data_IF_987427310839
#
_entry.id   IF_987427310839
#
_cell.length_a   1.000
_cell.length_b   1.000
_cell.length_c   1.000
_cell.angle_alpha   90.00
_cell.angle_beta   90.00
_cell.angle_gamma   90.00
#
_symmetry.space_group_name_H-M   'P 1'
#
loop_
_entity.id
_entity.type
_entity.pdbx_description
1 polymer ?
#
# COMPACT_ATOMS: atom_id res chain seq x y z
N UNK A 1 10.03 -27.27 8.40
CA UNK A 1 9.45 -26.36 9.35
C UNK A 1 7.65 -26.62 9.65
N UNK A 2 7.61 -25.97 10.63
CA UNK A 2 5.95 -26.54 11.00
C UNK A 2 5.29 -24.93 10.14
N UNK A 3 3.94 -25.02 9.52
CA UNK A 3 3.40 -24.34 9.22
C UNK A 3 3.23 -22.90 9.44
N UNK A 4 2.94 -22.15 10.72
CA UNK A 4 3.53 -21.27 11.16
C UNK A 4 5.00 -20.41 11.23
N UNK A 5 6.34 -21.62 11.46
CA UNK A 5 7.10 -21.02 10.91
C UNK A 5 7.27 -20.92 9.32
N UNK A 6 6.88 -21.64 8.16
CA UNK A 6 6.48 -21.43 7.13
C UNK A 6 6.42 -19.97 6.64
N UNK A 7 5.15 -19.65 7.17
CA UNK A 7 4.37 -18.06 6.97
C UNK A 7 4.97 -17.20 7.54
N UNK A 8 5.75 -17.33 8.69
CA UNK A 8 6.61 -15.98 9.18
C UNK A 8 7.46 -16.10 8.28
N UNK A 9 8.37 -16.93 8.00
CA UNK A 9 9.34 -16.76 6.84
C UNK A 9 9.42 -16.20 6.00
N UNK A 10 7.87 -16.62 5.13
CA UNK A 10 7.76 -16.38 3.75
C UNK A 10 6.95 -14.51 3.70
N UNK A 11 6.24 -14.29 4.96
CA UNK A 11 6.00 -13.36 4.70
C UNK A 11 7.07 -12.07 6.04
N UNK A 12 7.88 -12.28 6.53
CA UNK A 12 8.94 -12.00 6.41
C UNK A 12 9.87 -11.27 5.51
N UNK A 13 9.99 -12.27 4.36
CA UNK A 13 10.43 -12.01 2.93
C UNK A 13 9.73 -10.93 2.28
N UNK A 14 8.41 -11.22 2.03
CA UNK A 14 7.69 -10.11 1.17
C UNK A 14 7.42 -8.92 2.00
N UNK A 15 6.80 -8.66 3.01
CA UNK A 15 7.21 -7.61 3.65
C UNK A 15 8.66 -7.17 3.90
N UNK A 16 9.13 -7.39 4.94
CA UNK A 16 10.32 -6.60 5.60
C UNK A 16 11.60 -6.78 4.26
N UNK A 17 11.63 -7.48 3.38
CA UNK A 17 12.67 -8.55 2.75
C UNK A 17 12.41 -7.07 1.49
N UNK A 18 10.72 -7.62 0.60
CA UNK A 18 10.19 -6.04 -0.15
C UNK A 18 10.90 -4.88 0.42
N UNK A 19 9.99 -4.62 1.15
CA UNK A 19 10.05 -2.95 1.14
C UNK A 19 11.94 -2.61 1.87
N UNK A 20 12.87 -3.71 2.58
CA UNK A 20 13.88 -3.30 2.93
C UNK A 20 14.73 -2.84 0.91
N UNK A 21 14.67 -3.90 0.40
CA UNK A 21 15.11 -3.97 -1.02
C UNK A 21 14.70 -2.67 -1.46
N UNK A 22 13.63 -1.93 -1.32
CA UNK A 22 13.19 -0.83 -1.97
C UNK A 22 14.10 0.50 -1.54
N UNK A 23 14.00 0.10 -0.07
CA UNK A 23 14.72 1.27 0.51
C UNK A 23 16.19 1.08 0.67
N UNK A 24 16.85 -0.29 -0.16
CA UNK A 24 18.20 0.15 -0.59
C UNK A 24 18.13 0.52 -2.22
N UNK A 25 17.55 0.31 -2.86
CA UNK A 25 17.74 0.61 -4.22
C UNK A 25 17.40 2.15 -4.22
N UNK A 26 16.18 2.80 -3.23
CA UNK A 26 16.00 4.19 -3.12
C UNK A 26 16.93 5.08 -2.67
N UNK A 27 18.19 4.35 -1.95
CA UNK A 27 19.39 4.63 -1.62
C UNK A 27 20.12 4.88 -2.12
N UNK A 28 19.94 4.19 -3.04
CA UNK A 28 21.06 4.32 -4.57
C UNK A 28 20.88 5.45 -5.95
N UNK A 29 19.88 5.69 -5.43
CA UNK A 29 18.87 6.32 -6.60
C UNK A 29 19.78 7.48 -6.09
N UNK A 30 19.99 8.39 -7.61
CA UNK A 30 20.31 10.00 -7.32
C UNK A 30 19.18 11.18 -7.37
N UNK A 31 19.48 12.02 -7.01
CA UNK A 31 18.42 13.05 -6.66
C UNK A 31 17.67 13.31 -7.59
N UNK A 32 17.09 12.76 -9.25
CA UNK A 32 16.06 13.15 -9.77
C UNK A 32 15.16 11.67 -10.12
N UNK A 33 14.87 11.05 -9.01
CA UNK A 33 14.59 9.67 -8.97
C UNK A 33 12.58 9.79 -9.13
N UNK A 34 12.31 11.52 -8.41
CA UNK A 34 10.63 11.54 -8.90
C UNK A 34 9.96 10.75 -9.64
N UNK A 35 10.47 10.75 -10.82
CA UNK A 35 9.63 10.43 -12.14
C UNK A 35 9.42 8.53 -11.68
N UNK A 36 11.18 8.26 -11.35
CA UNK A 36 11.46 6.28 -11.25
C UNK A 36 10.31 6.04 -10.54
N UNK A 37 10.71 6.41 -9.09
CA UNK A 37 9.23 6.27 -8.04
C UNK A 37 8.11 6.20 -8.52
N UNK A 38 7.32 7.58 -8.99
CA UNK A 38 6.08 7.47 -9.43
C UNK A 38 5.44 6.45 -9.95
N UNK A 39 6.39 6.03 -11.25
CA UNK A 39 6.12 5.22 -12.44
C UNK A 39 6.29 4.15 -11.24
N UNK A 40 6.86 3.64 -10.71
CA UNK A 40 7.17 2.28 -10.13
C UNK A 40 5.95 1.75 -9.14
N UNK A 41 5.65 3.09 -8.36
CA UNK A 41 4.33 3.48 -7.46
C UNK A 41 3.41 2.98 -7.95
N UNK A 42 3.28 3.84 -9.19
CA UNK A 42 1.63 3.13 -10.21
C UNK A 42 1.63 2.13 -10.52
N UNK A 43 2.34 1.65 -11.26
CA UNK A 43 3.16 -0.08 -11.66
C UNK A 43 1.94 -1.09 -10.40
N UNK A 44 2.81 -0.75 -9.25
CA UNK A 44 2.28 -1.49 -8.11
C UNK A 44 1.30 -1.04 -7.70
N UNK A 45 0.32 0.42 -7.56
CA UNK A 45 -1.01 -0.19 -7.14
C UNK A 45 -1.44 -0.87 -8.16
N UNK A 46 -1.24 -1.17 -9.51
CA UNK A 46 -1.71 -1.22 -10.63
C UNK A 46 -1.99 -2.58 -10.31
N UNK A 47 -0.33 -2.96 -9.87
CA UNK A 47 -0.63 -5.04 -9.80
C UNK A 47 -1.35 -5.08 -8.35
N UNK A 48 -1.63 -4.44 -7.02
CA UNK A 48 -2.25 -4.37 -6.62
C UNK A 48 -3.82 -4.55 -6.63
N UNK A 49 -4.32 -3.76 -7.41
CA UNK A 49 -5.44 -3.24 -8.05
C UNK A 49 -6.36 -4.93 -8.49
N UNK A 50 -5.59 -5.38 -9.58
CA UNK A 50 -5.43 -6.60 -10.50
C UNK A 50 -5.73 -7.59 -9.28
N UNK A 51 -4.77 -7.95 -7.90
CA UNK A 51 -4.88 -9.08 -7.28
C UNK A 51 -6.15 -8.92 -6.24
N UNK A 52 -6.84 -7.64 -6.18
CA UNK A 52 -7.68 -7.65 -5.20
C UNK A 52 -8.85 -7.67 -5.83
N UNK A 53 -9.34 -7.67 -7.23
CA UNK A 53 -10.71 -7.50 -7.65
C UNK A 53 -10.68 -9.06 -8.76
N UNK A 54 -9.26 -9.59 -8.98
CA UNK A 54 -9.74 -11.25 -9.93
C UNK A 54 -8.96 -12.34 -8.80
N UNK A 55 -8.53 -12.07 -7.83
CA UNK A 55 -8.00 -13.26 -6.99
C UNK A 55 -9.16 -13.03 -5.74
N UNK A 56 -8.33 -12.02 -4.84
CA UNK A 56 -9.14 -11.91 -2.93
C UNK A 56 -10.30 -11.50 -2.90
N UNK A 57 -11.08 -11.21 -3.83
CA UNK A 57 -12.87 -10.72 -3.82
C UNK A 57 -13.11 -11.87 -5.15
N UNK A 58 -12.56 -12.65 -5.63
CA UNK A 58 -13.34 -13.46 -6.60
C UNK A 58 -13.12 -14.82 -5.27
N UNK A 59 -12.11 -15.00 -4.73
CA UNK A 59 -11.71 -16.39 -3.36
C UNK A 59 -12.82 -16.10 -2.69
N UNK A 60 -13.04 -14.66 -1.88
CA UNK A 60 -13.90 -14.17 -1.17
C UNK A 60 -15.43 -14.86 -0.96
N UNK A 61 -15.76 -14.30 -2.71
CA UNK A 61 -17.33 -14.60 -2.89
C UNK A 61 -17.47 -16.29 -3.64
N UNK A 62 -16.48 -16.98 -4.01
CA UNK A 62 -16.20 -18.26 -3.98
C UNK A 62 -16.27 -19.32 -2.19
N UNK A 63 -16.14 -18.42 -1.18
CA UNK A 63 -16.74 -19.20 0.00
C UNK A 63 -18.39 -19.46 0.14
N UNK A 64 -18.81 -18.21 -0.76
CA UNK A 64 -20.39 -19.15 -0.72
C UNK A 64 -21.39 -18.41 0.55
N UNK A 65 -20.39 -17.85 1.38
CA UNK A 65 -20.89 -17.19 2.53
C UNK A 65 -21.48 -16.06 2.51
N UNK A 66 -22.11 -15.78 1.21
CA UNK A 66 -23.06 -14.59 0.27
C UNK A 66 -22.57 -13.48 0.60
N UNK A 67 -22.83 -12.77 -0.85
CA UNK A 67 -22.33 -11.64 -1.24
C UNK A 67 -22.40 -10.13 -0.15
N UNK A 68 -23.18 -10.07 0.60
CA UNK A 68 -23.42 -9.21 1.64
C UNK A 68 -22.42 -9.28 2.57
N UNK A 69 -22.28 -10.22 3.13
CA UNK A 69 -21.18 -10.52 3.78
C UNK A 69 -19.52 -10.01 2.93
N UNK A 70 -19.18 -10.18 2.10
CA UNK A 70 -18.37 -9.61 1.31
C UNK A 70 -18.45 -8.13 1.18
N UNK A 71 -19.07 -7.62 0.45
CA UNK A 71 -19.35 -6.21 0.54
C UNK A 71 -19.37 -5.52 2.16
N UNK A 72 -20.14 -6.53 3.07
CA UNK A 72 -19.73 -5.79 4.15
C UNK A 72 -18.09 -5.90 4.87
N UNK A 73 -17.64 -6.92 4.58
CA UNK A 73 -16.51 -7.16 5.33
C UNK A 73 -15.65 -6.06 4.12
N UNK A 74 -15.35 -5.78 2.81
CA UNK A 74 -15.41 -4.91 1.94
C UNK A 74 -15.01 -3.65 2.70
N UNK A 75 -16.09 -3.01 2.80
CA UNK A 75 -16.29 -1.72 3.24
C UNK A 75 -16.27 -1.37 4.69
N UNK A 76 -16.19 -2.50 5.53
CA UNK A 76 -15.35 -2.16 6.99
C UNK A 76 -13.83 -1.85 6.66
N UNK A 77 -13.09 -3.06 5.63
CA UNK A 77 -11.78 -2.66 4.98
C UNK A 77 -11.26 -1.29 4.87
N UNK A 78 -12.46 -0.63 3.77
CA UNK A 78 -12.03 0.68 3.59
C UNK A 78 -11.96 1.69 4.56
N UNK A 79 -13.57 1.38 5.12
CA UNK A 79 -13.88 2.64 6.67
C UNK A 79 -12.31 2.77 7.68
N UNK A 80 -12.20 1.36 8.03
CA UNK A 80 -11.58 1.16 8.71
C UNK A 80 -9.71 1.97 8.59
N UNK A 81 -9.33 1.34 7.65
CA UNK A 81 -8.04 2.41 6.91
C UNK A 81 -8.39 3.62 6.68
N UNK A 82 -9.42 4.14 6.17
CA UNK A 82 -9.26 5.49 5.89
C UNK A 82 -9.85 6.22 7.39
N UNK A 83 -9.94 5.62 8.07
CA UNK A 83 -9.98 6.58 9.58
C UNK A 83 -8.88 6.14 10.39
N UNK A 84 -7.73 5.30 10.01
CA UNK A 84 -6.43 5.22 10.77
C UNK A 84 -5.67 5.98 10.12
N UNK A 85 -5.66 6.23 8.31
CA UNK A 85 -5.23 6.82 7.69
C UNK A 85 -5.51 8.57 8.16
N UNK A 86 -6.70 8.77 8.65
CA UNK A 86 -7.14 10.02 8.99
C UNK A 86 -6.86 10.44 10.23
N UNK A 87 -6.79 9.68 11.68
CA UNK A 87 -5.70 9.63 12.87
C UNK A 87 -4.23 10.05 12.23
N UNK A 88 -4.04 9.40 11.42
CA UNK A 88 -2.69 9.61 10.83
C UNK A 88 -2.10 11.30 10.54
N UNK A 89 -2.58 11.61 9.58
CA UNK A 89 -3.04 12.82 8.93
C UNK A 89 -3.15 13.89 9.63
N UNK A 90 -3.95 13.52 10.34
CA UNK A 90 -4.36 14.71 11.61
C UNK A 90 -3.04 15.17 12.46
N UNK A 91 -2.85 13.82 13.04
CA UNK A 91 -1.17 13.65 13.63
C UNK A 91 -0.12 14.40 13.24
N UNK A 92 0.46 14.01 11.90
CA UNK A 92 1.18 14.02 11.30
C UNK A 92 1.86 15.53 10.39
N UNK A 93 0.47 16.03 9.77
CA UNK A 93 0.25 16.56 9.10
C UNK A 93 -1.28 17.27 9.33
N UNK A 94 -1.18 18.67 10.43
CA UNK A 94 -2.24 19.18 10.78
C UNK A 94 -2.42 20.14 9.22
N UNK A 95 -3.32 19.47 8.46
CA UNK A 95 -4.17 20.45 7.45
C UNK A 95 -4.23 21.83 8.49
N UNK A 96 -3.74 22.98 7.44
CA UNK A 96 -4.04 24.52 7.44
C UNK A 96 -5.50 24.65 7.31
N UNK A 97 -6.47 24.72 8.01
CA UNK A 97 -7.64 24.39 7.57
C UNK A 97 -7.59 25.80 6.42
N UNK A 98 -8.37 25.24 5.43
CA UNK A 98 -8.68 25.60 4.04
C UNK A 98 -9.71 26.79 4.01
N UNK A 99 -9.81 27.24 5.53
CA UNK A 99 -10.78 29.24 4.96
C UNK A 99 -10.22 29.85 4.39
N UNK A 100 -9.70 30.44 3.18
CA UNK A 100 -9.54 31.14 2.44
C UNK A 100 -11.00 32.58 2.19
N UNK A 101 -11.65 33.16 3.45
CA UNK A 101 -12.84 33.72 3.36
C UNK A 101 -13.14 34.17 1.55
N UNK A 102 -12.47 33.84 1.00
CA UNK A 102 -12.54 34.76 -0.39
C UNK A 102 -12.63 33.03 -1.50
N UNK A 103 -12.33 32.13 -1.55
CA UNK A 103 -12.31 30.90 -2.17
C UNK A 103 -14.25 30.68 -2.28
N UNK A 104 -14.61 30.39 -3.28
CA UNK A 104 -15.92 29.81 -3.40
C UNK A 104 -16.06 28.54 -2.66
N UNK A 105 -17.39 27.94 -2.23
CA UNK A 105 -17.55 26.82 -1.48
C UNK A 105 -17.44 25.74 -2.00
N UNK A 106 -17.28 25.66 -3.33
CA UNK A 106 -17.57 24.30 -4.41
C UNK A 106 -16.13 24.57 -5.31
N UNK A 107 -15.33 23.76 -4.81
CA UNK A 107 -14.34 22.83 -6.11
C UNK A 107 -15.28 22.44 -7.74
N UNK A 108 -15.56 23.32 -8.38
CA UNK A 108 -16.38 22.55 -9.28
C UNK A 108 -15.78 22.24 -10.50
N UNK A 109 -14.12 22.31 -10.38
CA UNK A 109 -13.02 21.97 -11.12
C UNK A 109 -11.54 21.68 -10.60
N UNK A 110 -11.76 20.41 -11.28
CA UNK A 110 -10.31 19.42 -11.05
C UNK A 110 -9.29 20.36 -11.12
N UNK A 111 -9.01 21.09 -12.28
CA UNK A 111 -7.92 22.47 -12.18
C UNK A 111 -7.64 23.10 -10.68
N UNK A 112 -8.94 23.52 -10.23
CA UNK A 112 -8.64 24.57 -9.27
C UNK A 112 -8.25 23.74 -7.93
N UNK A 113 -8.20 22.03 -7.72
CA UNK A 113 -8.04 21.35 -6.88
C UNK A 113 -6.30 21.04 -7.15
N UNK A 114 -5.78 21.23 -8.45
CA UNK A 114 -4.39 20.97 -8.74
C UNK A 114 -3.74 22.37 -8.94
N UNK A 115 -4.39 23.01 -9.26
CA UNK A 115 -3.60 24.63 -9.01
C UNK A 115 -4.13 25.58 -8.12
N UNK A 116 -4.69 25.14 -6.74
CA UNK A 116 -4.84 26.01 -5.64
C UNK A 116 -3.01 26.33 -5.37
N UNK A 117 -3.13 27.74 -4.95
CA UNK A 117 -1.89 28.01 -4.18
C UNK A 117 -1.44 27.33 -3.22
N UNK A 118 -2.08 26.57 -2.44
CA UNK A 118 -1.87 25.62 -1.18
C UNK A 118 -0.74 24.24 -1.94
N UNK A 119 -0.88 24.31 -2.97
CA UNK A 119 0.21 23.27 -3.71
C UNK A 119 1.31 23.95 -3.63
N UNK A 120 1.24 25.37 -4.09
CA UNK A 120 2.77 25.86 -3.87
C UNK A 120 3.18 25.74 -2.87
N UNK A 121 2.60 26.51 -1.84
CA UNK A 121 2.96 26.30 -0.42
C UNK A 121 3.51 25.29 -0.02
N UNK A 122 2.52 23.93 0.10
CA UNK A 122 3.04 22.49 0.10
C UNK A 122 4.19 22.47 -0.73
N UNK A 123 4.63 22.61 -1.95
CA UNK A 123 5.78 22.69 -2.66
C UNK A 123 6.89 23.17 -1.87
N UNK A 124 7.33 24.64 -1.45
CA UNK A 124 8.27 25.49 -0.97
C UNK A 124 8.04 24.73 0.33
N UNK A 125 7.63 24.29 1.29
CA UNK A 125 7.62 23.32 2.31
C UNK A 125 8.33 22.12 1.90
N UNK A 126 7.79 21.45 0.76
CA UNK A 126 8.08 20.17 -0.01
C UNK A 126 9.91 20.17 0.08
N UNK A 127 10.24 21.31 -0.48
CA UNK A 127 12.05 21.65 -1.02
C UNK A 127 12.38 21.79 0.78
N UNK A 128 12.26 22.02 1.90
CA UNK A 128 12.92 21.97 2.82
C UNK A 128 13.55 20.81 3.07
N UNK A 129 14.22 20.50 3.94
CA UNK A 129 14.72 19.18 3.71
C UNK A 129 14.21 18.51 5.20
N UNK A 130 13.33 19.62 6.03
CA UNK A 130 12.07 19.04 7.00
C UNK A 130 11.45 18.23 7.19
N UNK A 131 10.55 18.83 5.59
CA UNK A 131 9.51 18.73 5.10
C UNK A 131 9.72 17.02 4.00
N UNK A 132 10.53 17.16 3.63
CA UNK A 132 11.18 15.97 3.29
C UNK A 132 11.33 15.04 4.03
N UNK A 133 11.31 15.16 5.29
CA UNK A 133 11.89 14.55 6.14
C UNK A 133 10.88 13.76 6.50
N UNK A 134 9.41 14.44 6.97
CA UNK A 134 8.54 14.70 7.87
C UNK A 134 8.05 13.58 6.62
N UNK A 135 7.44 13.91 5.39
CA UNK A 135 7.36 13.54 4.55
C UNK A 135 7.15 11.69 4.23
N UNK A 136 8.65 11.39 4.11
CA UNK A 136 9.02 10.26 4.47
C UNK A 136 8.33 9.14 5.71
N UNK A 137 8.55 10.06 7.06
CA UNK A 137 7.87 9.27 8.51
C UNK A 137 6.74 9.05 7.88
N UNK A 138 5.82 9.79 7.27
CA UNK A 138 4.19 10.08 7.15
C UNK A 138 4.54 8.58 6.36
N UNK A 139 4.99 8.62 5.24
CA UNK A 139 4.69 7.73 3.96
C UNK A 139 5.40 6.63 4.88
N UNK A 140 6.50 6.02 6.10
CA UNK A 140 6.48 5.27 6.59
C UNK A 140 5.39 4.60 6.95
N UNK A 141 5.14 5.28 8.14
CA UNK A 141 3.74 5.32 8.49
C UNK A 141 2.57 4.68 7.73
N UNK A 142 2.30 4.94 7.02
CA UNK A 142 1.40 4.75 5.99
C UNK A 142 1.13 3.38 4.85
N UNK A 143 2.58 3.15 4.97
CA UNK A 143 3.40 1.56 4.43
C UNK A 143 3.32 1.17 5.33
N UNK A 144 3.40 1.08 6.83
CA UNK A 144 3.15 0.08 7.63
C UNK A 144 2.02 -0.55 8.04
N UNK A 145 0.81 0.42 7.87
CA UNK A 145 -0.46 -0.20 8.38
C UNK A 145 -1.34 -0.79 6.62
N UNK A 146 -0.32 0.05 5.27
CA UNK A 146 -0.95 -1.26 4.40
C UNK A 146 -0.73 -2.49 4.44
N UNK A 147 0.74 -2.95 5.40
CA UNK A 147 1.10 -3.77 5.21
C UNK A 147 0.65 -5.13 6.34
N UNK A 148 -0.04 -4.33 6.59
CA UNK A 148 -0.96 -5.48 7.80
C UNK A 148 -2.39 -6.16 6.99
N UNK A 149 -3.01 -5.55 6.30
CA UNK A 149 -3.35 -6.22 5.04
C UNK A 149 -3.42 -6.85 4.05
N UNK A 150 -2.07 -6.72 3.87
CA UNK A 150 -1.52 -7.40 2.40
C UNK A 150 -0.92 -8.97 3.22
N UNK A 151 -0.38 -8.60 4.42
CA UNK A 151 0.07 -9.72 5.35
C UNK A 151 -1.28 -10.54 5.58
N UNK A 152 -2.83 -10.02 5.97
CA UNK A 152 -3.90 -10.81 6.00
C UNK A 152 -4.49 -11.45 5.02
N UNK A 153 -3.90 -11.10 3.48
CA UNK A 153 -4.24 -11.94 2.16
C UNK A 153 -2.92 -13.52 2.22
N UNK A 154 -1.92 -13.02 2.43
CA UNK A 154 -1.01 -14.29 2.46
C UNK A 154 -1.30 -15.17 3.78
N UNK A 155 -1.76 -14.53 4.75
CA UNK A 155 -2.37 -15.83 6.03
C UNK A 155 -3.72 -16.03 5.49
N UNK A 156 -4.62 -15.72 5.04
CA UNK A 156 -5.63 -15.96 4.43
C UNK A 156 -5.77 -17.17 3.44
N UNK A 157 -4.71 -17.14 2.52
CA UNK A 157 -4.50 -17.90 1.39
C UNK A 157 -3.82 -19.03 1.79
N UNK A 158 -3.47 -18.97 2.81
CA UNK A 158 -2.82 -20.16 4.20
C UNK A 158 -3.29 -20.80 4.42
N UNK A 159 -4.47 -20.43 5.02
CA UNK A 159 -5.68 -20.75 5.79
C UNK A 159 -6.08 -21.38 4.86
N UNK A 160 -6.93 -20.99 3.50
CA UNK A 160 -7.63 -22.02 2.73
C UNK A 160 -6.72 -23.16 2.08
N UNK A 161 -5.45 -23.02 2.05
CA UNK A 161 -4.85 -24.47 1.42
C UNK A 161 -4.76 -25.36 2.93
N UNK A 162 -5.05 -25.23 3.82
CA UNK A 162 -4.63 -26.24 5.04
C UNK A 162 -3.80 -26.47 5.79
N UNK A 163 -2.78 -24.78 5.65
CA UNK A 163 -1.58 -24.56 5.87
C UNK A 163 -1.01 -25.01 5.61
N UNK A 164 -0.84 -25.82 3.95
CA UNK A 164 0.10 -26.11 2.98
C UNK A 164 0.46 -24.86 2.41
N UNK A 165 1.88 -24.72 2.10
CA UNK A 165 2.18 -23.64 1.03
C UNK A 165 2.17 -24.29 -0.03
N UNK A 166 0.37 -23.67 -0.94
CA UNK A 166 -0.08 -23.98 -2.01
C UNK A 166 0.85 -23.05 -2.86
N UNK A 167 0.88 -23.49 -4.31
CA UNK A 167 1.10 -22.23 -5.13
C UNK A 167 0.39 -20.68 -5.33
N UNK A 168 -0.54 -20.72 -5.00
CA UNK A 168 -1.61 -19.63 -4.94
C UNK A 168 -1.07 -18.60 -3.63
N UNK A 169 -0.48 -19.43 -2.49
CA UNK A 169 -0.11 -18.43 -1.09
C UNK A 169 1.36 -17.60 -1.81
N UNK A 170 2.07 -19.02 -2.00
CA UNK A 170 3.33 -18.35 -2.90
C UNK A 170 3.56 -17.26 -3.59
N UNK A 171 2.31 -17.59 -4.63
CA UNK A 171 2.40 -16.34 -5.95
C UNK A 171 1.60 -15.05 -5.28
N UNK A 172 1.43 -15.18 -4.31
CA UNK A 172 0.38 -13.55 -3.05
C UNK A 172 2.16 -12.85 -2.58
N UNK A 173 2.72 -14.32 -1.90
CA UNK A 173 3.76 -13.62 -0.98
C UNK A 173 4.97 -13.53 -2.61
N UNK A 174 5.34 -13.67 -3.53
CA UNK A 174 6.36 -13.34 -4.92
C UNK A 174 5.35 -11.64 -4.41
N UNK A 175 4.26 -11.91 -5.21
CA UNK A 175 3.78 -10.49 -5.94
C UNK A 175 3.49 -8.96 -4.56
N UNK A 176 3.46 -9.40 -3.19
CA UNK A 176 3.24 -8.73 -2.04
C UNK A 176 4.88 -8.29 -2.52
N UNK A 177 5.76 -9.02 -2.13
CA UNK A 177 7.05 -8.89 -1.74
C UNK A 177 7.90 -8.05 -3.36
N UNK A 178 7.38 -8.20 -4.32
CA UNK A 178 7.78 -7.53 -5.54
C UNK A 178 7.07 -6.04 -6.01
N UNK A 179 5.37 -5.99 -5.06
CA UNK A 179 5.60 -4.50 -4.97
C UNK A 179 5.93 -3.58 -3.79
N UNK A 180 5.99 -4.43 -2.90
CA UNK A 180 6.65 -3.00 -1.80
C UNK A 180 7.89 -2.81 -2.21
N UNK A 181 8.67 -3.25 -3.43
CA UNK A 181 10.14 -2.81 -3.67
C UNK A 181 9.42 -1.06 -3.90
N UNK A 182 8.55 -0.91 -5.11
CA UNK A 182 8.36 0.46 -5.40
C UNK A 182 8.10 1.50 -3.91
N UNK A 183 7.30 1.09 -3.05
CA UNK A 183 6.42 1.63 -2.38
C UNK A 183 7.64 1.65 -0.67
N UNK A 184 9.06 0.75 -1.03
CA UNK A 184 10.07 0.95 0.11
C UNK A 184 10.59 2.26 -0.83
N UNK A 185 10.81 2.25 -1.69
CA UNK A 185 11.89 3.64 -2.55
C UNK A 185 11.18 4.59 -2.56
N UNK A 186 9.73 4.61 -2.11
CA UNK A 186 8.71 5.64 -2.20
C UNK A 186 8.93 6.38 -0.78
N UNK A 187 9.48 5.44 0.34
CA UNK A 187 9.68 5.41 1.80
C UNK A 187 11.17 6.27 1.80
N UNK A 188 12.36 5.70 1.60
CA UNK A 188 13.49 5.81 1.83
C UNK A 188 14.13 7.18 1.07
N UNK A 189 13.86 7.40 -0.44
CA UNK A 189 14.06 8.73 -0.99
C UNK A 189 13.46 10.24 -0.11
N UNK A 190 12.13 10.28 0.26
CA UNK A 190 12.12 11.48 1.25
C UNK A 190 13.05 11.42 2.12
N UNK A 191 13.29 10.55 3.10
CA UNK A 191 13.70 10.09 4.37
C UNK A 191 15.56 10.88 3.81
N UNK A 192 16.17 10.25 2.78
CA UNK A 192 17.50 10.69 2.72
C UNK A 192 17.96 11.88 2.19
N UNK A 193 16.43 12.37 1.03
CA UNK A 193 16.47 13.82 0.64
C UNK A 193 16.19 14.67 1.83
N UNK A 194 15.74 14.65 2.96
CA UNK A 194 15.77 14.95 4.21
C UNK A 194 16.82 15.23 5.32
N UNK A 195 17.80 14.10 4.77
CA UNK A 195 19.17 14.23 5.36
C UNK A 195 19.48 13.28 6.29
N UNK A 196 18.31 12.32 6.17
CA UNK A 196 18.24 10.84 6.72
C UNK A 196 19.35 10.30 6.34
N UNK A 197 20.60 10.15 7.14
CA UNK A 197 21.60 8.66 6.93
C UNK A 197 21.16 7.52 6.13
N UNK A 198 21.86 7.05 4.82
CA UNK A 198 21.21 5.94 4.10
C UNK A 198 20.83 4.71 4.94
N UNK A 199 22.07 4.29 5.63
CA UNK A 199 21.52 3.06 6.60
C UNK A 199 19.89 3.62 7.52
N UNK A 200 20.38 4.57 8.20
CA UNK A 200 18.77 4.50 8.97
C UNK A 200 17.48 4.94 8.42
N UNK A 201 17.42 5.23 6.98
CA UNK A 201 16.75 5.36 6.00
C UNK A 201 16.22 4.12 5.13
N UNK A 202 17.20 2.77 4.88
CA UNK A 202 16.75 1.30 4.47
C UNK A 202 16.14 1.00 6.11
N UNK A 203 16.86 0.87 7.27
CA UNK A 203 16.81 0.51 8.11
C UNK A 203 14.76 0.39 8.80
N UNK A 204 14.74 1.69 8.52
CA UNK A 204 13.15 2.39 8.80
C UNK A 204 12.00 1.82 8.00
N UNK A 205 12.84 2.23 6.61
CA UNK A 205 11.90 1.28 5.57
C UNK A 205 11.42 -0.32 5.42
N UNK A 206 12.65 -1.31 5.67
CA UNK A 206 12.77 -2.16 5.92
C UNK A 206 11.57 -2.14 7.46
N UNK A 207 11.87 -1.77 8.34
CA UNK A 207 11.13 -2.11 9.11
C UNK A 207 9.65 -1.50 9.34
N UNK A 208 8.83 -0.59 8.20
CA UNK A 208 7.50 -1.02 7.72
C UNK A 208 7.11 -1.48 7.36
N UNK A 209 7.92 -2.62 7.15
CA UNK A 209 7.55 -4.17 6.42
C UNK A 209 7.20 -5.18 7.81
N UNK A 210 7.47 -4.66 8.66
CA UNK A 210 7.09 -6.13 10.15
C UNK A 210 5.59 -6.38 10.14
N UNK A 211 4.56 -4.71 9.73
CA UNK A 211 3.58 -5.65 9.78
C UNK A 211 2.50 -6.24 8.92
N UNK A 212 3.50 -6.87 8.05
CA UNK A 212 2.68 -7.77 6.82
C UNK A 212 2.67 -9.31 7.41
N UNK A 213 3.76 -9.40 8.25
CA UNK A 213 3.99 -10.71 9.45
C UNK A 213 2.86 -10.49 10.57
N UNK A 214 2.46 -9.60 11.23
CA UNK A 214 1.34 -9.53 11.79
C UNK A 214 -0.06 -9.80 11.53
N UNK A 215 -0.28 -8.88 10.25
CA UNK A 215 -1.58 -8.91 9.71
C UNK A 215 -1.56 -10.94 9.15
N UNK A 216 -0.31 -11.30 8.37
CA UNK A 216 -0.55 -12.75 7.83
C UNK A 216 -0.89 -13.65 9.21
N UNK A 217 -0.46 -13.39 10.20
CA UNK A 217 -0.75 -14.39 11.48
C UNK A 217 -2.30 -13.70 11.85
N UNK A 218 -2.75 -12.86 12.14
CA UNK A 218 -4.08 -12.63 11.85
C UNK A 218 -5.25 -12.67 10.91
N UNK A 219 -4.42 -12.66 9.92
CA UNK A 219 -5.14 -13.38 8.03
C UNK A 219 -5.52 -15.29 8.41
N UNK A 220 -4.37 -16.04 8.61
CA UNK A 220 -4.40 -17.15 8.95
C UNK A 220 -5.20 -17.63 10.31
N UNK A 221 -5.10 -16.43 11.39
CA UNK A 221 -6.11 -16.98 12.30
C UNK A 221 -7.88 -17.23 12.11
N UNK A 222 -7.80 -15.93 11.59
CA UNK A 222 -9.60 -15.50 11.26
C UNK A 222 -10.11 -16.37 9.82
N UNK A 223 -9.29 -16.62 8.86
CA UNK A 223 -9.05 -17.87 7.80
C UNK A 223 -9.33 -19.29 7.94
N UNK A 224 -8.89 -19.66 9.69
CA UNK A 224 -8.67 -21.09 9.53
C UNK A 224 -10.26 -21.09 11.08
N UNK A 225 -10.72 -20.25 10.84
CA UNK A 225 -12.42 -20.44 11.35
C UNK A 225 -13.19 -21.18 10.53
N UNK A 226 -12.71 -21.16 9.39
CA UNK A 226 -13.83 -21.52 8.03
C UNK A 226 -14.43 -20.57 7.41
N UNK A 227 -15.30 -21.03 6.52
CA UNK A 227 -15.69 -20.07 5.29
C UNK A 227 -15.82 -18.88 5.21
N UNK A 228 -16.87 -18.55 6.39
CA UNK A 228 -16.58 -17.23 7.13
C UNK A 228 -15.79 -15.97 7.43
N UNK A 229 -14.94 -17.02 8.20
CA UNK A 229 -13.86 -16.62 8.32
C UNK A 229 -12.72 -15.86 7.42
N UNK A 230 -12.30 -16.70 6.40
CA UNK A 230 -12.19 -17.08 5.28
C UNK A 230 -12.75 -15.15 4.09
N UNK A 231 -14.22 -15.29 4.16
CA UNK A 231 -14.67 -14.18 4.05
C UNK A 231 -14.45 -12.65 4.25
N UNK A 232 -14.71 -13.23 5.71
CA UNK A 232 -14.13 -11.56 6.11
C UNK A 232 -12.73 -11.06 6.20
N UNK A 233 -11.94 -12.09 6.22
CA UNK A 233 -10.52 -11.90 5.87
C UNK A 233 -10.08 -11.26 4.98
N UNK A 234 -10.46 -11.96 3.84
CA UNK A 234 -9.86 -11.44 2.19
C UNK A 234 -10.91 -10.33 1.74
N UNK A 235 -11.90 -10.46 2.66
CA UNK A 235 -13.07 -9.16 2.10
C UNK A 235 -11.99 -7.67 2.43
N UNK A 236 -12.17 -7.86 3.94
CA UNK A 236 -11.48 -6.88 4.67
C UNK A 236 -10.44 -6.86 4.23
N UNK A 237 -9.06 -7.47 3.99
CA UNK A 237 -8.13 -7.28 3.12
C UNK A 237 -8.06 -6.49 1.93
N UNK A 238 -9.34 -6.54 1.48
CA UNK A 238 -9.50 -6.37 -0.50
C UNK A 238 -9.86 -4.94 -0.20
N UNK A 239 -10.73 -4.20 0.50
CA UNK A 239 -11.48 -3.15 1.46
C UNK A 239 -9.89 -2.31 2.03
N UNK A 240 -9.37 -2.60 2.33
CA UNK A 240 -8.29 -2.09 2.84
C UNK A 240 -7.20 -1.50 1.99
N UNK A 241 -6.71 -2.79 1.03
CA UNK A 241 -5.94 -2.05 -0.07
C UNK A 241 -6.21 -1.02 -1.24
N UNK A 242 -8.04 -1.58 -1.37
CA UNK A 242 -8.87 -0.68 -2.74
C UNK A 242 -8.51 0.73 -2.23
N UNK A 243 -8.57 1.09 -0.66
CA UNK A 243 -8.57 2.63 -0.10
C UNK A 243 -6.95 2.87 -0.40
N UNK A 244 -6.25 2.08 -0.22
CA UNK A 244 -4.58 2.25 -0.74
C UNK A 244 -4.55 2.85 -1.43
N UNK A 245 -4.83 1.70 -2.56
CA UNK A 245 -4.24 2.20 -4.35
C UNK A 245 -5.06 3.57 -4.56
N UNK A 246 -6.75 3.58 -4.16
CA UNK A 246 -6.96 5.17 -4.56
C UNK A 246 -6.79 6.03 -3.79
N UNK A 247 -6.77 5.71 -2.45
CA UNK A 247 -6.64 6.85 -1.51
C UNK A 247 -5.17 7.82 -1.30
N UNK A 248 -3.75 6.98 -1.51
CA UNK A 248 -2.16 6.65 -1.43
C UNK A 248 -1.59 7.05 -2.57
N UNK A 249 -1.69 5.36 -3.16
CA UNK A 249 -0.30 5.43 -4.10
C UNK A 249 -0.98 6.28 -5.04
N UNK A 250 -2.08 5.96 -5.78
CA UNK A 250 -2.07 6.92 -6.88
C UNK A 250 -2.09 8.00 -7.25
N UNK A 251 -2.84 8.67 -6.32
CA UNK A 251 -2.43 10.45 -5.83
C UNK A 251 -0.80 10.85 -5.68
N UNK A 252 -0.30 9.87 -4.63
CA UNK A 252 1.38 9.76 -4.06
C UNK A 252 2.21 9.67 -5.77
N UNK A 253 1.47 9.25 -6.42
CA UNK A 253 2.56 8.88 -7.66
C UNK A 253 2.12 9.93 -8.72
N UNK A 254 1.06 10.45 -9.06
CA UNK A 254 0.56 11.54 -10.08
C UNK A 254 1.34 13.09 -8.94
N UNK A 255 1.47 13.22 -7.90
CA UNK A 255 1.78 13.99 -6.98
C UNK A 255 3.61 13.84 -7.02
N UNK A 256 4.10 13.24 -7.20
CA UNK A 256 5.57 12.84 -7.83
C UNK A 256 6.03 12.70 -9.26
N UNK A 257 4.76 13.35 -10.04
CA UNK A 257 5.42 12.84 -11.50
C UNK A 257 4.27 13.57 -12.32
N UNK A 258 3.75 14.85 -12.54
CA UNK A 258 2.85 15.56 -13.19
C UNK A 258 2.65 15.05 -14.17
N UNK A 259 2.14 13.94 -14.87
CA UNK A 259 2.08 13.49 -16.15
C UNK A 259 0.96 12.47 -16.32
N UNK A 260 0.82 11.90 -17.69
CA UNK A 260 -0.31 11.28 -17.52
C UNK A 260 0.46 9.29 -17.59
N UNK A 261 1.79 9.40 -17.24
CA UNK A 261 2.49 8.43 -17.32
C UNK A 261 2.00 7.60 -16.13
N UNK A 262 1.96 8.23 -15.32
CA UNK A 262 1.59 7.20 -14.20
C UNK A 262 0.86 6.49 -14.22
N UNK A 263 -0.72 7.09 -15.11
CA UNK A 263 -1.88 6.15 -15.65
C UNK A 263 -1.84 4.89 -16.37
N UNK A 264 -0.63 5.55 -17.30
CA UNK A 264 -0.27 3.98 -18.24
C UNK A 264 0.75 3.33 -17.59
N UNK A 265 1.11 3.50 -16.55
CA UNK A 265 2.27 2.40 -15.60
C UNK A 265 1.22 1.57 -14.89
N UNK A 266 -0.13 2.35 -14.37
CA UNK A 266 -1.04 1.56 -13.58
C UNK A 266 -1.35 0.90 -14.41
N UNK A 267 -1.95 1.02 -15.62
CA UNK A 267 -2.88 -0.14 -16.18
C UNK A 267 -1.59 -1.02 -16.94
N UNK A 268 -0.46 -0.80 -17.33
CA UNK A 268 0.29 -1.62 -17.41
C UNK A 268 0.74 -2.78 -16.09
N UNK A 269 0.39 -2.58 -14.86
CA UNK A 269 0.24 -3.11 -13.48
C UNK A 269 -0.85 -3.98 -13.72
N UNK A 270 -1.74 -3.52 -13.89
CA UNK A 270 -3.38 -4.38 -13.78
C UNK A 270 -3.02 -4.83 -14.74
N UNK A 271 -2.43 -5.28 -16.49
CA UNK A 271 -2.42 -6.08 -16.98
C UNK A 271 -1.48 -7.16 -16.60
N UNK A 272 -0.25 -6.72 -16.36
CA UNK A 272 0.81 -7.91 -15.62
C UNK A 272 0.05 -8.71 -14.34
N UNK A 273 -0.57 -7.68 -13.29
CA UNK A 273 -1.26 -8.68 -12.07
C UNK A 273 -2.22 -9.54 -13.28
N UNK A 274 -2.78 -9.08 -13.81
CA UNK A 274 -3.73 -10.23 -14.44
C UNK A 274 -3.14 -11.34 -14.74
N UNK A 275 -2.56 -11.22 -15.31
CA UNK A 275 -1.72 -12.34 -16.40
C UNK A 275 -1.12 -13.50 -15.29
N UNK A 276 -0.18 -12.97 -14.27
CA UNK A 276 -0.09 -13.56 -13.26
C UNK A 276 -0.89 -14.33 -12.40
N UNK A 277 -2.29 -13.73 -11.95
CA UNK A 277 -3.07 -13.76 -11.51
C UNK A 277 -3.90 -15.47 -12.49
N UNK A 278 -3.43 -15.38 -13.66
CA UNK A 278 -4.24 -16.60 -14.36
C UNK A 278 -3.55 -17.29 -15.01
N UNK A 279 -2.28 -17.16 -14.99
CA UNK A 279 -1.28 -18.36 -15.93
C UNK A 279 -0.94 -19.09 -14.63
#
# INVERSE_FOLDING_TARGET
MGIIETLLVTTALAGVGGTGLGGLIGAMLQKDSNRVVSLLLSFAGGVMLSVVCFDLVVEAIDTNTGIWLVVGAIALGVALTYFLNYLIDRTTNPEVPHIDKNHPDTADDLDELIHSDHLEQHYARRDSKLGLFVAGMVMACAIALHNVPEGMTIGASYASNNGVMGSAALVLAVLIGLHNIPEGMAVSVPLISGGMGKIKAVLITALSGIPTIVGAFLGYLIGDIGAMGLALSLGFASGAMLYVVFGEILPQSILMYHSKLPAFTAIAGILVGMLIVFL
#
